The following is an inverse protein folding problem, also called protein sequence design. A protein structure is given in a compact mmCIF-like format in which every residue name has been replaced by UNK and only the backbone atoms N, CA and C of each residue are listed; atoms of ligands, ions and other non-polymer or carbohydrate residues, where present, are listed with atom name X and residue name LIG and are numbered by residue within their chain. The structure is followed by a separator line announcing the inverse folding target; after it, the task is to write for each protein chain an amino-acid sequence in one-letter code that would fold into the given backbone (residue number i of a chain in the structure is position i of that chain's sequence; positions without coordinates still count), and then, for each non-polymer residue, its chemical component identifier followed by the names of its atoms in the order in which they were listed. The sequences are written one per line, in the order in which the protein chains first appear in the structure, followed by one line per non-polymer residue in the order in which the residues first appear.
data_IF_909779776196
#
_entry.id   IF_909779776196
#
_cell.length_a   1.000
_cell.length_b   1.000
_cell.length_c   1.000
_cell.angle_alpha   90.00
_cell.angle_beta   90.00
_cell.angle_gamma   90.00
#
_symmetry.space_group_name_H-M   'P 1'
#
loop_
_entity.id
_entity.type
_entity.pdbx_description
1 polymer ?
#
# COMPACT_ATOMS: atom_id res chain seq x y z
N UNK A 1 25.42 30.18 -6.53
CA UNK A 1 25.41 28.60 -6.57
C UNK A 1 25.02 28.21 -5.39
N UNK A 2 24.12 27.86 -5.30
CA UNK A 2 23.57 27.32 -4.34
C UNK A 2 23.28 25.49 -4.42
N UNK A 3 24.64 24.71 -3.77
CA UNK A 3 24.48 23.15 -3.76
C UNK A 3 23.15 23.08 -2.80
N UNK A 4 22.59 21.74 -3.76
CA UNK A 4 21.09 21.26 -3.11
C UNK A 4 22.11 19.96 -2.85
N UNK A 5 22.48 19.21 -1.52
CA UNK A 5 22.82 18.40 -1.31
C UNK A 5 21.89 17.60 -0.87
N UNK A 6 21.67 16.58 -1.68
CA UNK A 6 20.52 15.26 -1.89
C UNK A 6 20.86 14.67 -0.23
N UNK A 7 19.95 14.83 0.95
CA UNK A 7 19.70 13.70 1.49
C UNK A 7 19.20 12.23 1.07
N UNK A 8 20.18 11.26 1.26
CA UNK A 8 19.89 10.01 0.95
C UNK A 8 19.25 9.73 2.30
N UNK A 9 18.43 9.50 2.44
CA UNK A 9 17.62 8.52 3.66
C UNK A 9 17.95 7.12 3.45
N UNK A 10 18.89 6.53 4.14
CA UNK A 10 19.31 5.35 3.98
C UNK A 10 18.66 4.46 5.25
N UNK A 11 17.70 3.52 4.21
CA UNK A 11 16.33 3.18 5.37
C UNK A 11 17.59 1.68 6.17
N UNK A 12 18.07 2.26 7.61
CA UNK A 12 18.34 1.21 8.25
C UNK A 12 17.74 0.20 8.72
N UNK A 13 17.87 -1.22 8.57
CA UNK A 13 17.25 -2.32 8.57
C UNK A 13 17.70 -3.00 9.74
N UNK A 14 17.33 -2.88 10.97
CA UNK A 14 18.06 -3.38 12.39
C UNK A 14 17.46 -4.44 12.35
N UNK A 15 18.33 -5.61 12.30
CA UNK A 15 18.58 -7.06 12.23
C UNK A 15 18.43 -7.50 13.68
N UNK A 16 17.46 -8.02 14.47
CA UNK A 16 17.99 -8.17 15.98
C UNK A 16 18.34 -9.76 15.31
N UNK A 17 19.50 -10.56 15.71
CA UNK A 17 19.73 -11.64 16.22
C UNK A 17 19.43 -12.07 17.59
N UNK A 18 18.25 -12.69 17.83
CA UNK A 18 18.17 -13.62 19.08
C UNK A 18 19.36 -15.10 19.00
N UNK A 19 20.29 -15.09 19.74
CA UNK A 19 21.08 -15.87 20.46
C UNK A 19 20.56 -16.78 21.11
N UNK A 20 19.92 -18.37 20.36
CA UNK A 20 19.41 -19.32 21.34
C UNK A 20 20.32 -20.29 21.54
N UNK A 21 20.80 -20.07 23.07
CA UNK A 21 22.01 -21.44 23.83
C UNK A 21 21.14 -22.73 23.41
N UNK A 22 21.23 -23.89 22.82
CA UNK A 22 20.90 -24.93 22.83
C UNK A 22 22.73 -26.28 23.56
N UNK A 23 21.45 -27.24 24.74
CA UNK A 23 22.50 -27.66 25.07
C UNK A 23 23.08 -28.85 24.74
N UNK A 24 22.65 -28.77 22.92
CA UNK A 24 23.77 -29.54 22.45
C UNK A 24 24.55 -28.93 21.53
N UNK A 25 25.15 -27.40 21.78
CA UNK A 25 26.35 -26.80 21.33
C UNK A 25 25.98 -26.37 19.96
N UNK A 26 24.78 -26.45 19.28
CA UNK A 26 24.68 -26.09 17.58
C UNK A 26 23.51 -24.91 18.29
N UNK A 27 24.20 -23.56 18.01
CA UNK A 27 23.55 -22.67 17.85
C UNK A 27 23.40 -22.10 16.39
N UNK A 28 21.62 -22.10 16.62
CA UNK A 28 20.82 -21.82 15.22
C UNK A 28 20.69 -20.24 15.24
N UNK A 29 20.77 -19.45 14.08
CA UNK A 29 20.74 -17.92 14.34
C UNK A 29 19.37 -18.27 13.71
N UNK A 30 18.40 -17.69 14.30
CA UNK A 30 17.26 -17.22 14.03
C UNK A 30 17.35 -15.82 13.43
N UNK A 31 17.64 -15.29 11.92
CA UNK A 31 17.04 -14.48 11.55
C UNK A 31 15.31 -13.87 11.77
N UNK A 32 15.03 -12.90 12.52
CA UNK A 32 13.71 -12.27 12.34
C UNK A 32 13.58 -12.07 11.13
N UNK A 33 12.92 -12.34 10.61
CA UNK A 33 11.99 -11.42 9.41
C UNK A 33 11.97 -10.77 9.95
N UNK A 34 11.77 -9.29 8.70
CA UNK A 34 11.01 -7.96 9.47
C UNK A 34 9.55 -8.44 9.12
N UNK A 35 8.77 -7.19 9.64
CA UNK A 35 7.74 -7.30 9.31
C UNK A 35 7.12 -7.35 7.87
N UNK A 36 5.54 -8.54 8.01
CA UNK A 36 5.12 -9.13 6.43
C UNK A 36 4.93 -7.87 5.78
N UNK A 37 5.61 -7.80 3.97
CA UNK A 37 5.06 -6.49 3.37
C UNK A 37 3.82 -7.01 2.75
N UNK A 38 3.03 -6.62 2.64
CA UNK A 38 1.89 -6.57 1.51
C UNK A 38 2.18 -5.85 0.34
N UNK A 39 1.78 -6.36 -0.75
CA UNK A 39 2.29 -5.88 -1.76
C UNK A 39 1.44 -6.15 -3.19
N UNK A 40 1.07 -5.14 -3.36
CA UNK A 40 -0.21 -4.95 -4.19
C UNK A 40 0.10 -4.36 -5.65
N UNK A 41 0.28 -5.15 -7.12
CA UNK A 41 0.31 -4.97 -8.43
C UNK A 41 -0.91 -4.24 -8.50
N UNK A 42 -0.74 -2.50 -9.38
CA UNK A 42 -2.18 -2.03 -9.83
C UNK A 42 -1.96 -2.06 -11.76
N UNK A 43 -2.57 -2.70 -12.42
CA UNK A 43 -3.13 -2.50 -13.74
C UNK A 43 -4.55 -1.88 -14.23
N UNK A 44 -4.53 -1.76 -15.24
CA UNK A 44 -5.53 -1.10 -15.83
C UNK A 44 -6.48 -1.89 -16.29
N UNK A 45 -5.86 -3.19 -16.11
CA UNK A 45 -7.38 -4.87 -15.89
C UNK A 45 -8.15 -5.23 -14.96
N UNK A 46 -7.17 -4.41 -13.69
CA UNK A 46 -8.08 -4.67 -12.71
C UNK A 46 -9.45 -3.81 -12.42
N UNK A 47 -9.07 -2.45 -12.85
CA UNK A 47 -10.40 -1.89 -12.65
C UNK A 47 -11.51 -2.02 -13.43
N UNK A 48 -12.41 -1.26 -12.90
CA UNK A 48 -13.86 -1.95 -13.24
C UNK A 48 -15.19 -0.63 -13.45
N UNK A 49 -15.24 -0.62 -15.05
CA UNK A 49 -15.01 -1.39 -15.57
C UNK A 49 -13.37 -1.32 -16.25
N UNK A 50 -12.65 -2.34 -16.73
CA UNK A 50 -10.88 -2.09 -17.05
C UNK A 50 -10.87 -1.38 -18.34
N UNK A 51 -9.91 -0.32 -18.03
CA UNK A 51 -9.15 0.64 -18.44
C UNK A 51 -8.09 0.22 -19.53
N UNK A 52 -8.27 0.75 -20.23
CA UNK A 52 -6.98 0.27 -21.57
C UNK A 52 -5.93 1.49 -20.97
N UNK A 53 -4.80 0.90 -20.91
CA UNK A 53 -3.79 1.67 -20.60
C UNK A 53 -2.27 1.31 -19.94
N UNK A 54 -1.27 2.12 -20.40
CA UNK A 54 0.00 0.91 -20.08
C UNK A 54 0.55 1.73 -18.97
N UNK A 55 -0.11 2.36 -17.98
CA UNK A 55 0.06 2.42 -16.55
C UNK A 55 0.08 1.53 -15.78
N UNK A 56 1.26 1.61 -15.34
CA UNK A 56 1.55 0.50 -14.06
C UNK A 56 1.93 0.37 -12.12
N UNK A 57 1.14 0.16 -11.49
CA UNK A 57 1.97 0.81 -10.18
C UNK A 57 1.93 -0.47 -9.06
N UNK A 58 2.83 -0.32 -8.10
CA UNK A 58 3.03 -0.82 -6.86
C UNK A 58 2.08 -0.48 -5.59
N UNK A 59 1.58 -0.71 -4.61
CA UNK A 59 1.28 -0.68 -3.57
C UNK A 59 1.61 -1.56 -2.35
N UNK A 60 2.62 -0.68 -1.58
CA UNK A 60 3.66 -1.75 -0.19
C UNK A 60 3.00 -0.87 0.90
N UNK A 61 2.55 -2.16 1.75
CA UNK A 61 2.11 -2.10 2.78
C UNK A 61 2.60 -2.80 4.26
N UNK A 62 2.98 -2.14 5.24
CA UNK A 62 3.90 -2.67 6.27
C UNK A 62 3.09 -2.66 8.00
N UNK A 63 2.31 -3.47 8.39
CA UNK A 63 2.31 -3.32 9.65
C UNK A 63 2.94 -2.66 10.35
N UNK A 64 2.80 -1.52 11.11
CA UNK A 64 3.45 -1.04 12.41
C UNK A 64 3.49 -1.26 13.75
N UNK A 65 3.40 -1.91 14.43
CA UNK A 65 2.97 -2.05 16.03
C UNK A 65 1.34 -2.73 15.31
N UNK A 66 0.55 -2.12 16.32
CA UNK A 66 -0.65 -2.79 16.30
C UNK A 66 -2.00 -1.59 15.81
N UNK A 67 -1.10 -0.35 15.89
CA UNK A 67 -2.23 0.88 15.64
C UNK A 67 -1.21 2.00 14.16
N UNK A 68 -0.82 1.14 13.06
CA UNK A 68 -0.69 1.98 12.45
C UNK A 68 -0.24 0.53 10.95
N UNK A 69 0.01 1.27 9.21
CA UNK A 69 0.26 0.78 8.53
C UNK A 69 1.23 1.68 7.85
N UNK A 70 2.53 1.47 7.81
CA UNK A 70 3.30 2.29 6.59
C UNK A 70 2.75 1.99 5.70
N UNK A 71 2.77 3.08 4.33
CA UNK A 71 2.34 2.51 2.85
C UNK A 71 3.35 2.93 2.12
N UNK A 72 3.80 2.61 1.06
CA UNK A 72 4.14 3.31 -0.19
C UNK A 72 3.63 2.95 -1.57
N UNK A 73 3.04 3.92 -2.09
CA UNK A 73 2.98 3.88 -3.79
C UNK A 73 3.41 4.19 -4.82
N UNK A 74 3.59 3.67 -5.68
CA UNK A 74 5.06 4.15 -7.19
C UNK A 74 4.11 3.51 -8.06
N UNK A 75 3.92 4.12 -9.28
CA UNK A 75 3.26 4.40 -10.33
C UNK A 75 3.88 5.15 -11.59
N UNK A 76 4.04 4.63 -12.54
CA UNK A 76 5.08 4.75 -14.10
C UNK A 76 4.07 4.61 -15.00
N UNK A 77 4.53 5.39 -16.35
CA UNK A 77 3.53 5.39 -17.37
C UNK A 77 2.67 6.01 -17.18
N UNK A 78 2.29 6.96 -16.40
CA UNK A 78 0.53 7.38 -15.88
C UNK A 78 0.44 8.77 -16.01
N UNK A 79 -0.54 9.64 -16.76
CA UNK A 79 -0.19 11.30 -16.81
C UNK A 79 -1.43 11.61 -15.99
N UNK A 80 -0.95 13.01 -15.31
CA UNK A 80 -2.40 13.41 -14.92
C UNK A 80 -2.94 13.18 -13.56
N UNK A 81 -2.48 12.13 -13.18
CA UNK A 81 -2.79 12.02 -11.49
C UNK A 81 -3.22 12.87 -10.65
N UNK A 82 -4.09 12.37 -9.97
CA UNK A 82 -5.17 13.65 -9.21
C UNK A 82 -5.12 12.83 -7.69
N UNK A 83 -5.36 11.29 -7.57
CA UNK A 83 -5.24 10.98 -6.39
C UNK A 83 -4.99 9.57 -6.05
N UNK A 84 -5.06 8.88 -5.05
CA UNK A 84 -4.54 7.37 -4.58
C UNK A 84 -5.37 6.91 -3.88
N UNK A 85 -6.11 6.19 -3.08
CA UNK A 85 -7.38 5.36 -2.43
C UNK A 85 -7.30 4.11 -1.81
N UNK A 86 -7.70 3.90 -0.87
CA UNK A 86 -7.91 2.58 -0.58
C UNK A 86 -9.51 2.43 -0.56
N UNK A 87 -9.97 1.44 -0.90
CA UNK A 87 -11.45 1.46 -1.02
C UNK A 87 -12.37 0.08 -0.48
N UNK A 88 -13.38 -0.10 -0.27
CA UNK A 88 -13.76 -1.32 0.52
C UNK A 88 -14.68 -1.80 -0.83
N UNK A 89 -14.31 -3.04 -1.09
CA UNK A 89 -14.84 -3.50 -2.51
C UNK A 89 -14.15 -5.13 -2.48
N UNK A 90 -15.09 -5.77 -3.06
CA UNK A 90 -14.75 -7.48 -3.57
C UNK A 90 -13.78 -7.03 -4.92
N UNK A 91 -13.20 -8.16 -5.24
CA UNK A 91 -13.00 -8.42 -6.55
C UNK A 91 -13.95 -8.00 -7.92
N UNK A 92 -13.63 -7.36 -8.70
CA UNK A 92 -14.91 -7.26 -9.59
C UNK A 92 -16.14 -5.88 -9.40
N UNK A 93 -16.07 -5.27 -7.90
CA UNK A 93 -17.04 -4.48 -7.23
C UNK A 93 -16.11 -2.89 -7.02
N UNK A 94 -16.77 -1.94 -7.75
CA UNK A 94 -16.78 -0.37 -6.88
C UNK A 94 -17.12 -0.46 -5.45
N UNK A 95 -16.52 0.29 -4.91
CA UNK A 95 -16.80 0.73 -3.70
C UNK A 95 -16.03 1.73 -2.75
N UNK A 96 -16.45 2.44 -1.84
CA UNK A 96 -16.74 3.35 -0.86
C UNK A 96 -15.12 3.83 -0.74
N UNK A 97 -14.38 5.28 -0.39
CA UNK A 97 -12.74 5.40 -0.08
C UNK A 97 -13.32 5.22 1.41
N UNK A 98 -11.72 4.17 1.91
CA UNK A 98 -12.02 4.07 3.24
C UNK A 98 -10.70 4.44 3.71
N UNK A 99 -9.49 4.80 3.00
CA UNK A 99 -8.74 5.59 3.04
C UNK A 99 -8.33 6.09 1.79
N UNK A 100 -7.47 8.23 2.24
CA UNK A 100 -6.99 8.94 1.22
C UNK A 100 -5.72 8.52 1.44
N UNK A 101 -4.66 8.24 0.35
CA UNK A 101 -3.27 7.61 0.52
C UNK A 101 -2.55 9.20 0.40
N UNK A 102 -3.08 9.62 -1.01
CA UNK A 102 -2.72 10.84 -1.49
C UNK A 102 -3.51 11.81 -2.56
N UNK A 103 -3.02 12.95 -2.40
CA UNK A 103 -4.01 13.71 -3.29
C UNK A 103 -3.34 15.16 -3.81
N UNK A 104 -3.37 15.11 -4.80
CA UNK A 104 -2.47 16.27 -5.64
C UNK A 104 -3.74 17.54 -5.95
N UNK A 105 -3.04 18.59 -5.57
CA UNK A 105 -3.69 20.24 -5.96
C UNK A 105 -3.70 20.45 -7.37
N UNK A 106 -2.39 20.03 -7.93
CA UNK A 106 -2.35 19.91 -9.23
C UNK A 106 -2.02 18.38 -9.96
N UNK A 107 -2.70 18.04 -11.28
CA UNK A 107 -2.01 16.82 -11.67
C UNK A 107 -0.77 16.49 -11.89
N UNK A 108 -0.07 15.04 -11.67
CA UNK A 108 1.12 14.79 -11.65
C UNK A 108 1.31 13.75 -12.80
N UNK A 109 2.75 13.80 -13.28
CA UNK A 109 2.66 12.60 -14.23
C UNK A 109 3.58 11.77 -13.64
N UNK A 110 3.64 11.27 -12.34
CA UNK A 110 4.29 9.98 -12.03
C UNK A 110 3.63 9.85 -10.17
N UNK A 111 3.81 8.69 -9.78
CA UNK A 111 3.89 8.97 -8.42
C UNK A 111 4.76 7.94 -7.54
N UNK A 112 5.18 8.82 -7.08
CA UNK A 112 5.93 8.30 -5.56
C UNK A 112 5.87 8.66 -4.46
N UNK A 113 4.98 8.38 -3.59
CA UNK A 113 4.23 8.48 -2.43
C UNK A 113 4.11 7.79 -1.46
N UNK A 114 4.89 7.96 -0.02
CA UNK A 114 4.53 7.17 0.99
C UNK A 114 4.22 8.03 2.19
N UNK A 115 3.98 6.78 3.48
CA UNK A 115 2.73 7.75 4.38
C UNK A 115 2.84 6.90 5.62
N UNK A 116 1.99 7.08 6.51
CA UNK A 116 1.23 5.78 7.25
C UNK A 116 -0.43 5.95 7.48
N UNK A 117 -0.95 5.43 7.58
CA UNK A 117 -2.35 5.20 7.97
C UNK A 117 -2.19 4.74 9.72
N UNK A 118 -3.13 5.47 10.24
CA UNK A 118 -3.66 5.53 11.54
C UNK A 118 -5.04 5.82 11.61
N UNK A 119 -5.87 5.49 12.89
CA UNK A 119 -7.27 4.80 12.64
C UNK A 119 -7.93 6.52 12.37
N UNK A 120 -7.26 7.51 12.59
CA UNK A 120 -7.86 9.07 12.77
C UNK A 120 -8.10 9.02 10.86
N UNK A 121 -7.40 8.16 9.85
CA UNK A 121 -7.40 8.74 8.91
C UNK A 121 -8.53 7.53 7.70
N UNK A 122 -9.23 6.85 8.77
CA UNK A 122 -9.93 5.90 8.48
C UNK A 122 -11.17 6.63 7.77
N UNK A 123 -11.78 6.77 6.72
CA UNK A 123 -13.08 6.99 6.54
C UNK A 123 -14.25 6.76 5.77
N UNK A 124 -15.31 7.01 5.36
CA UNK A 124 -16.34 6.15 4.96
C UNK A 124 -17.25 5.48 5.72
N UNK A 125 -17.29 4.01 5.77
CA UNK A 125 -17.84 2.93 5.92
C UNK A 125 -16.34 2.65 7.30
N UNK A 126 -15.42 2.95 7.24
CA UNK A 126 -14.13 2.49 8.49
C UNK A 126 -14.25 3.40 9.21
N UNK A 127 -14.69 4.75 8.84
CA UNK A 127 -14.66 6.06 10.23
C UNK A 127 -15.18 5.66 11.42
N UNK A 128 -13.99 5.75 12.37
CA UNK A 128 -14.28 5.20 13.69
C UNK A 128 -14.09 3.87 14.06
N UNK A 129 -13.32 3.03 13.60
CA UNK A 129 -13.40 1.94 13.39
C UNK A 129 -11.28 1.99 13.64
N UNK A 130 -10.94 0.72 13.87
CA UNK A 130 -9.24 -0.02 14.44
C UNK A 130 -8.40 -0.22 13.49
N UNK A 131 -7.36 -0.30 13.47
CA UNK A 131 -6.27 -0.45 12.45
C UNK A 131 -6.17 -2.03 12.35
N UNK A 132 -6.77 -3.15 13.26
CA UNK A 132 -7.04 -4.01 13.17
C UNK A 132 -8.25 -4.48 12.03
N UNK A 133 -9.45 -3.33 11.87
CA UNK A 133 -10.55 -3.96 11.22
C UNK A 133 -10.00 -3.49 9.48
N UNK A 134 -9.29 -2.95 9.35
CA UNK A 134 -8.75 -2.18 8.07
C UNK A 134 -7.92 -3.81 7.55
N UNK A 135 -7.17 -4.18 8.78
CA UNK A 135 -6.36 -5.53 8.13
C UNK A 135 -6.97 -6.82 7.92
N UNK A 136 -8.01 -6.84 9.25
CA UNK A 136 -9.17 -7.28 8.54
C UNK A 136 -9.68 -7.46 7.06
N UNK A 137 -10.21 -6.78 6.88
CA UNK A 137 -10.94 -6.35 5.57
C UNK A 137 -9.88 -6.49 4.69
N UNK A 138 -8.88 -6.04 4.42
CA UNK A 138 -7.52 -6.60 3.93
C UNK A 138 -7.69 -8.28 3.67
N UNK A 139 -7.03 -8.78 4.38
CA UNK A 139 -7.06 -10.50 4.41
C UNK A 139 -8.61 -11.31 3.96
N UNK A 140 -9.50 -10.64 4.43
CA UNK A 140 -10.84 -10.90 3.68
C UNK A 140 -10.51 -10.69 2.07
N UNK A 141 -9.35 -9.92 1.35
CA UNK A 141 -9.74 -9.49 0.29
C UNK A 141 -10.85 -8.73 -0.07
N UNK A 142 -11.62 -8.02 0.85
CA UNK A 142 -12.35 -6.78 0.29
C UNK A 142 -11.97 -5.28 0.28
N UNK A 143 -10.67 -5.49 0.37
CA UNK A 143 -10.18 -3.78 -0.07
C UNK A 143 -9.32 -3.99 -1.35
N UNK A 144 -9.29 -2.85 -2.16
CA UNK A 144 -8.72 -2.60 -3.44
C UNK A 144 -7.67 -1.03 -3.15
N UNK A 145 -6.80 -0.74 -3.95
CA UNK A 145 -5.95 0.32 -3.76
C UNK A 145 -6.32 0.88 -5.35
N UNK A 146 -6.42 2.02 -5.87
CA UNK A 146 -6.44 2.55 -7.33
C UNK A 146 -5.59 4.42 -7.33
N UNK A 147 -5.45 3.85 -7.97
CA UNK A 147 -4.99 5.34 -8.50
C UNK A 147 -5.70 6.51 -9.42
N UNK A 148 -5.88 7.52 -9.16
CA UNK A 148 -7.09 8.16 -10.33
C UNK A 148 -6.63 9.34 -10.88
N UNK A 149 -7.31 9.48 -12.58
CA UNK A 149 -6.09 10.62 -13.31
C UNK A 149 -7.26 11.37 -13.87
N UNK A 150 -7.09 12.83 -14.16
CA UNK A 150 -8.21 13.53 -15.04
C UNK A 150 -8.81 13.09 -15.99
N UNK A 151 -8.62 11.91 -17.12
CA UNK A 151 -8.61 10.96 -17.58
C UNK A 151 -9.47 10.04 -17.57
N UNK A 152 -9.16 8.98 -16.14
CA UNK A 152 -10.09 8.07 -15.36
C UNK A 152 -9.98 8.37 -13.92
N UNK A 153 -11.60 9.65 -14.00
CA UNK A 153 -11.57 9.99 -12.33
C UNK A 153 -12.23 9.16 -11.58
N UNK A 154 -12.58 7.61 -12.17
CA UNK A 154 -13.30 6.44 -11.20
C UNK A 154 -11.56 5.35 -11.16
N UNK A 155 -10.74 5.71 -11.36
CA UNK A 155 -9.36 4.96 -11.07
C UNK A 155 -9.15 4.74 -12.80
N UNK A 156 -7.92 4.63 -12.74
CA UNK A 156 -7.14 4.38 -14.64
C UNK A 156 -5.92 3.07 -13.74
N UNK A 157 -5.41 2.63 -12.46
CA UNK A 157 -5.14 1.52 -12.33
C UNK A 157 -5.52 0.77 -11.05
N UNK A 158 -5.63 0.01 -10.62
CA UNK A 158 -5.98 -0.96 -9.63
C UNK A 158 -5.60 -2.34 -9.26
N UNK A 159 -5.51 -2.95 -7.60
CA UNK A 159 -5.21 -4.03 -7.55
C UNK A 159 -6.31 -4.04 -6.48
N UNK A 160 -6.29 -5.35 -6.20
CA UNK A 160 -7.07 -6.16 -5.32
C UNK A 160 -5.90 -6.43 -4.35
N UNK A 161 -6.41 -5.87 -2.99
CA UNK A 161 -5.87 -6.41 -1.84
C UNK A 161 -6.55 -7.66 -1.16
N UNK A 162 -5.48 -8.57 -0.42
CA UNK A 162 -5.73 -9.92 -0.06
C UNK A 162 -4.86 -11.26 -0.37
N UNK A 163 -4.57 -11.81 0.07
CA UNK A 163 -3.70 -13.25 -0.43
C UNK A 163 -4.98 -14.08 -1.79
N UNK A 164 -5.15 -13.98 -2.86
CA UNK A 164 -6.02 -14.93 -3.44
C UNK A 164 -5.82 -16.22 -2.99
N UNK A 165 -6.97 -16.67 -1.68
CA UNK A 165 -6.64 -17.86 -1.64
C UNK A 165 -6.63 -18.84 -2.90
N UNK A 166 -5.33 -19.26 -3.34
CA UNK A 166 -5.49 -20.28 -4.07
C UNK A 166 -6.65 -21.34 -3.70
N UNK A 167 -8.30 -21.28 -4.55
CA UNK A 167 -9.11 -22.67 -5.05
C UNK A 167 -8.07 -23.77 -5.88
#
# INVERSE_FOLDING_TARGET
MINKSGVTIATMVVIFAALMLSPNGLTSLVFAQGPPTITINLTGSEEVPPVQTEATGVAEFIPVGMDSIAYSVNATNIEGVTAGHIHLGAIGENGPIVVTLFKYDSPMNEVSENGTITADKLEGPMAGKQISDLATAGDNGTLYVNVHTEQNPNGEIRGQGGNPTSE
#
